data_IF_893993212802
#
_entry.id   IF_893993212802
#
_cell.length_a   1.000
_cell.length_b   1.000
_cell.length_c   1.000
_cell.angle_alpha   90.00
_cell.angle_beta   90.00
_cell.angle_gamma   90.00
#
_symmetry.space_group_name_H-M   'P 1'
#
loop_
_entity.id
_entity.type
_entity.pdbx_description
1 polymer ?
#
# COMPACT_ATOMS: atom_id res chain seq x y z
N UNK A 1 -51.22 -63.45 -13.74
CA UNK A 1 -49.35 -63.41 -12.97
C UNK A 1 -49.64 -61.80 -12.70
N UNK A 2 -48.75 -62.07 -11.73
CA UNK A 2 -48.86 -60.71 -10.77
C UNK A 2 -47.88 -59.43 -11.65
N UNK A 3 -48.14 -58.48 -11.69
CA UNK A 3 -48.03 -57.37 -11.18
C UNK A 3 -48.65 -56.28 -11.05
N UNK A 4 -48.47 -55.68 -9.40
CA UNK A 4 -48.53 -54.01 -9.50
C UNK A 4 -48.16 -52.91 -9.97
N UNK A 5 -48.48 -52.22 -10.10
CA UNK A 5 -48.03 -50.80 -10.95
C UNK A 5 -48.69 -49.56 -10.09
N UNK A 6 -48.34 -48.84 -8.43
CA UNK A 6 -48.51 -47.77 -7.98
C UNK A 6 -48.66 -46.70 -8.79
N UNK A 7 -49.82 -45.64 -8.94
CA UNK A 7 -49.54 -44.71 -9.53
C UNK A 7 -49.44 -43.54 -7.61
N UNK A 8 -48.02 -43.10 -8.22
CA UNK A 8 -47.75 -42.14 -7.59
C UNK A 8 -47.32 -40.83 -8.43
N UNK A 9 -48.47 -39.69 -7.53
CA UNK A 9 -48.49 -38.74 -8.41
C UNK A 9 -47.29 -38.01 -7.32
N UNK A 10 -46.05 -37.63 -8.36
CA UNK A 10 -45.29 -36.62 -7.21
C UNK A 10 -45.48 -35.29 -7.35
N UNK A 11 -46.16 -34.65 -6.18
CA UNK A 11 -46.45 -33.29 -6.11
C UNK A 11 -44.96 -32.80 -6.40
N UNK A 12 -44.81 -32.01 -7.71
CA UNK A 12 -43.79 -30.63 -7.44
C UNK A 12 -43.98 -30.29 -6.31
N UNK A 13 -42.71 -29.90 -5.74
CA UNK A 13 -42.69 -29.40 -4.79
C UNK A 13 -41.37 -28.19 -5.33
N UNK A 14 -42.08 -27.04 -5.59
CA UNK A 14 -41.50 -25.65 -6.19
C UNK A 14 -41.40 -25.20 -4.96
N UNK A 15 -40.40 -24.76 -4.05
CA UNK A 15 -40.22 -24.43 -2.72
C UNK A 15 -38.56 -23.69 -2.39
N UNK A 16 -38.34 -22.79 -2.18
CA UNK A 16 -36.85 -22.32 -1.48
C UNK A 16 -35.84 -22.36 -1.52
N UNK A 17 -34.96 -21.40 -2.07
CA UNK A 17 -33.77 -21.36 -1.85
C UNK A 17 -33.95 -20.86 -0.02
N UNK A 18 -32.34 -20.54 0.71
CA UNK A 18 -32.80 -20.68 1.90
C UNK A 18 -32.81 -19.35 1.97
N UNK A 19 -33.53 -19.01 2.96
CA UNK A 19 -34.51 -17.64 3.50
C UNK A 19 -33.02 -16.91 4.01
N UNK A 20 -32.59 -15.94 3.42
CA UNK A 20 -31.46 -15.08 4.09
C UNK A 20 -32.28 -14.60 5.12
N UNK A 21 -30.72 -14.61 5.93
CA UNK A 21 -30.90 -14.22 7.29
C UNK A 21 -31.57 -13.38 7.99
N UNK A 22 -32.94 -12.76 8.76
CA UNK A 22 -33.46 -11.80 8.23
C UNK A 22 -32.89 -10.40 9.62
N UNK A 23 -31.74 -11.50 10.76
CA UNK A 23 -31.19 -10.83 11.58
C UNK A 23 -29.98 -10.07 10.75
N UNK A 24 -29.07 -10.72 9.73
CA UNK A 24 -27.80 -10.20 8.69
C UNK A 24 -28.80 -9.10 7.72
N UNK A 25 -29.63 -9.27 7.58
CA UNK A 25 -30.56 -8.06 6.68
C UNK A 25 -30.69 -7.21 7.54
N UNK A 26 -31.33 -6.68 8.63
CA UNK A 26 -31.50 -5.78 9.32
C UNK A 26 -30.17 -5.20 9.77
N UNK A 27 -29.04 -5.82 10.27
CA UNK A 27 -27.76 -5.46 10.55
C UNK A 27 -27.41 -4.70 9.45
N UNK A 28 -27.61 -5.47 8.17
CA UNK A 28 -26.99 -4.64 6.48
C UNK A 28 -27.55 -3.55 6.29
N UNK A 29 -28.98 -3.19 7.12
CA UNK A 29 -29.87 -1.90 6.86
C UNK A 29 -29.20 -1.17 7.65
N UNK A 30 -28.82 -1.33 9.02
CA UNK A 30 -28.11 -0.35 9.97
C UNK A 30 -26.83 0.48 9.58
N UNK A 31 -25.72 -0.41 9.12
CA UNK A 31 -25.09 -0.58 8.33
C UNK A 31 -24.59 0.53 7.17
N UNK A 32 -25.97 0.33 6.46
CA UNK A 32 -26.28 1.52 4.72
C UNK A 32 -26.41 2.52 5.85
N UNK A 33 -27.49 2.66 6.73
CA UNK A 33 -28.19 4.06 7.20
C UNK A 33 -26.77 4.68 7.82
N UNK A 34 -25.69 3.85 8.61
CA UNK A 34 -24.32 4.42 9.17
C UNK A 34 -23.42 4.67 8.02
N UNK A 35 -23.32 4.30 7.00
CA UNK A 35 -22.40 4.50 5.86
C UNK A 35 -23.03 5.74 5.17
N UNK A 36 -24.27 6.34 5.09
CA UNK A 36 -25.02 7.20 4.62
C UNK A 36 -24.72 8.71 5.09
N UNK A 37 -24.75 8.28 6.88
CA UNK A 37 -24.82 9.65 7.43
C UNK A 37 -23.11 9.67 7.68
N UNK A 38 -22.24 9.00 7.37
CA UNK A 38 -20.43 8.97 7.21
C UNK A 38 -20.27 10.12 6.38
N UNK A 39 -21.13 9.52 4.64
CA UNK A 39 -20.78 10.02 3.74
C UNK A 39 -21.55 11.97 3.66
N UNK A 40 -22.60 11.68 4.32
CA UNK A 40 -23.40 13.03 4.07
C UNK A 40 -22.97 13.90 5.03
N UNK A 41 -21.91 13.37 6.21
CA UNK A 41 -21.30 14.12 7.54
C UNK A 41 -22.30 14.29 8.39
N UNK A 42 -23.58 13.97 8.49
CA UNK A 42 -24.65 13.82 9.18
C UNK A 42 -24.32 12.92 10.63
N UNK A 43 -23.54 13.84 11.83
CA UNK A 43 -23.68 13.54 13.46
C UNK A 43 -24.97 13.41 13.87
N UNK A 44 -25.70 13.47 13.54
CA UNK A 44 -27.27 13.28 14.05
C UNK A 44 -27.74 11.66 13.47
N UNK A 45 -27.66 11.94 12.03
CA UNK A 45 -27.95 10.59 11.41
C UNK A 45 -26.93 9.32 12.07
N UNK A 46 -26.07 9.57 12.05
CA UNK A 46 -24.68 8.79 12.29
C UNK A 46 -25.48 8.32 14.03
N UNK A 47 -25.52 9.09 14.65
CA UNK A 47 -25.46 8.96 16.22
C UNK A 47 -27.43 8.05 16.38
N UNK A 48 -28.09 8.26 15.35
CA UNK A 48 -29.13 7.16 15.32
C UNK A 48 -28.79 5.37 14.92
N UNK A 49 -27.31 5.20 14.53
CA UNK A 49 -27.35 3.79 13.95
C UNK A 49 -26.37 3.32 15.63
N UNK A 50 -26.19 4.20 16.71
CA UNK A 50 -25.90 3.43 17.68
C UNK A 50 -24.48 4.81 18.36
N UNK A 51 -23.51 4.19 18.95
CA UNK A 51 -22.38 4.96 19.30
C UNK A 51 -21.77 5.86 18.55
N UNK A 52 -21.19 7.45 19.15
CA UNK A 52 -20.78 8.18 17.69
C UNK A 52 -19.32 8.31 17.87
N UNK A 53 -18.91 7.67 18.87
CA UNK A 53 -17.43 7.12 18.63
C UNK A 53 -16.85 7.00 17.56
N UNK A 54 -15.99 7.16 16.90
CA UNK A 54 -14.81 7.20 15.81
C UNK A 54 -15.44 8.27 14.75
N UNK A 55 -16.53 8.65 14.56
CA UNK A 55 -17.62 9.87 13.79
C UNK A 55 -16.28 10.96 13.81
N UNK A 56 -16.48 11.92 14.94
CA UNK A 56 -15.32 12.99 14.41
C UNK A 56 -14.18 12.52 14.20
N UNK A 57 -13.20 11.15 14.23
CA UNK A 57 -12.61 10.53 13.90
C UNK A 57 -12.22 10.54 12.44
N UNK A 58 -13.09 10.24 11.38
CA UNK A 58 -13.16 10.00 10.31
C UNK A 58 -13.52 11.45 9.56
N UNK A 59 -13.82 12.84 10.23
CA UNK A 59 -14.87 13.77 9.75
C UNK A 59 -14.09 14.41 8.67
N UNK A 60 -12.46 14.41 8.89
CA UNK A 60 -11.21 15.23 8.16
C UNK A 60 -10.94 14.51 6.35
N UNK A 61 -11.28 13.79 6.23
CA UNK A 61 -11.15 12.45 5.59
C UNK A 61 -12.26 12.70 4.61
N UNK A 62 -11.83 13.11 3.45
CA UNK A 62 -12.29 13.43 2.09
C UNK A 62 -13.25 11.85 1.23
N UNK A 63 -13.86 11.56 1.58
CA UNK A 63 -14.77 10.24 1.41
C UNK A 63 -15.65 10.19 0.31
N UNK A 64 -15.12 9.82 -0.80
CA UNK A 64 -15.66 9.68 -2.13
C UNK A 64 -17.05 8.53 -2.03
N UNK A 65 -16.41 7.25 -1.64
CA UNK A 65 -17.23 6.31 -1.02
C UNK A 65 -17.00 5.80 -0.01
N UNK A 66 -18.10 5.24 0.57
CA UNK A 66 -17.92 4.71 2.67
C UNK A 66 -19.12 3.88 1.98
N UNK A 67 -19.17 2.14 2.07
CA UNK A 67 -19.77 1.22 2.75
C UNK A 67 -19.68 -0.15 3.25
N UNK A 68 -20.50 -0.97 3.78
CA UNK A 68 -20.52 -2.09 4.65
C UNK A 68 -21.03 -3.12 3.67
N UNK A 69 -20.00 -4.20 3.41
CA UNK A 69 -20.83 -5.41 3.53
C UNK A 69 -20.86 -6.25 4.90
N UNK A 70 -21.98 -6.88 5.29
CA UNK A 70 -21.72 -7.55 6.62
C UNK A 70 -21.64 -9.38 5.78
N UNK A 71 -20.49 -10.06 6.07
CA UNK A 71 -20.58 -11.06 5.73
C UNK A 71 -21.09 -12.21 6.90
N UNK A 72 -20.89 -12.01 8.07
CA UNK A 72 -21.33 -12.48 9.19
C UNK A 72 -22.36 -12.03 10.48
N UNK A 73 -22.95 -12.45 11.09
CA UNK A 73 -23.94 -11.87 12.36
C UNK A 73 -23.58 -13.31 13.21
N UNK A 74 -23.32 -13.18 14.65
CA UNK A 74 -23.19 -14.34 15.23
C UNK A 74 -24.08 -13.77 16.40
N UNK A 75 -24.91 -13.94 16.76
CA UNK A 75 -26.14 -13.34 17.79
C UNK A 75 -26.42 -13.99 19.19
N UNK A 76 -26.18 -13.42 20.29
CA UNK A 76 -26.60 -14.03 21.74
C UNK A 76 -27.46 -13.15 22.32
N UNK A 77 -28.35 -13.79 22.14
CA UNK A 77 -29.36 -13.33 23.09
C UNK A 77 -30.13 -11.30 22.40
N UNK A 78 -29.52 -10.45 23.16
CA UNK A 78 -30.09 -9.18 22.65
C UNK A 78 -28.88 -8.82 22.41
N UNK A 79 -27.52 -9.09 22.29
CA UNK A 79 -25.81 -9.17 21.46
C UNK A 79 -26.05 -9.85 20.36
N UNK A 80 -25.31 -9.55 19.62
CA UNK A 80 -24.13 -9.73 18.10
C UNK A 80 -22.89 -9.37 17.95
N UNK A 81 -22.46 -9.77 17.05
CA UNK A 81 -21.25 -9.65 16.53
C UNK A 81 -21.51 -9.80 15.35
N UNK A 82 -21.18 -8.72 14.58
CA UNK A 82 -21.33 -8.99 13.09
C UNK A 82 -19.65 -8.77 12.40
N UNK A 83 -19.43 -9.65 11.28
CA UNK A 83 -18.28 -9.63 10.72
C UNK A 83 -18.59 -8.80 9.27
N UNK A 84 -17.83 -7.66 8.96
CA UNK A 84 -18.12 -7.22 7.63
C UNK A 84 -16.88 -6.64 6.86
N UNK A 85 -17.07 -6.21 5.96
CA UNK A 85 -16.03 -5.86 4.64
C UNK A 85 -16.41 -4.16 4.46
N UNK A 86 -15.76 -3.46 5.23
CA UNK A 86 -15.62 -1.91 4.97
C UNK A 86 -15.08 -1.29 3.55
N UNK A 87 -15.77 -0.80 2.81
CA UNK A 87 -15.10 -0.60 1.41
C UNK A 87 -15.11 0.94 1.26
N UNK A 88 -14.29 2.06 1.25
CA UNK A 88 -14.06 3.01 1.34
C UNK A 88 -13.03 3.58 -0.20
N UNK A 89 -13.45 5.05 -0.35
CA UNK A 89 -12.73 5.30 -1.60
C UNK A 89 -12.61 7.31 -0.93
N UNK A 90 -10.91 7.64 -0.99
CA UNK A 90 -10.73 9.03 -1.08
C UNK A 90 -10.82 9.95 -2.22
N UNK A 91 -11.56 10.80 -1.69
CA UNK A 91 -12.22 11.49 -3.01
C UNK A 91 -11.17 12.29 -3.98
N UNK A 92 -10.69 12.08 -4.93
CA UNK A 92 -9.93 12.48 -6.09
C UNK A 92 -8.22 11.87 -5.91
N UNK A 93 -8.21 10.86 -5.04
CA UNK A 93 -7.16 10.20 -5.11
C UNK A 93 -7.16 8.33 -5.37
N UNK A 94 -8.56 7.67 -4.96
CA UNK A 94 -8.80 6.52 -4.87
C UNK A 94 -9.74 6.27 -6.60
N UNK A 95 -8.94 5.39 -7.56
CA UNK A 95 -9.38 5.05 -8.71
C UNK A 95 -10.40 3.36 -8.12
N UNK A 96 -9.94 2.71 -7.37
CA UNK A 96 -10.53 1.66 -6.28
C UNK A 96 -10.74 1.74 -5.31
N UNK A 97 -11.94 0.65 -4.62
CA UNK A 97 -11.76 1.20 -3.37
C UNK A 97 -10.87 0.48 -2.41
N UNK A 98 -10.56 0.96 -1.72
CA UNK A 98 -9.92 0.26 -0.46
C UNK A 98 -11.01 -0.65 0.39
N UNK A 99 -10.46 -2.16 0.57
CA UNK A 99 -11.66 -3.27 1.23
C UNK A 99 -10.40 -3.44 2.68
N UNK A 100 -11.28 -2.97 3.91
CA UNK A 100 -10.83 -3.70 5.23
C UNK A 100 -12.09 -4.45 5.87
N UNK A 101 -11.07 -5.20 6.89
CA UNK A 101 -12.14 -6.14 7.55
C UNK A 101 -12.17 -5.46 8.72
N UNK A 102 -13.00 -5.62 8.97
CA UNK A 102 -14.47 -4.79 10.28
C UNK A 102 -15.46 -5.94 11.23
N UNK A 103 -14.89 -5.94 12.65
CA UNK A 103 -15.73 -6.64 13.29
C UNK A 103 -16.53 -5.30 14.29
N UNK A 104 -18.19 -5.54 14.44
CA UNK A 104 -18.65 -4.68 15.19
C UNK A 104 -19.42 -5.65 16.09
N UNK A 105 -19.47 -4.72 17.11
CA UNK A 105 -20.49 -5.20 18.32
C UNK A 105 -22.22 -4.43 18.43
N UNK A 106 -22.86 -5.33 18.43
CA UNK A 106 -24.21 -4.69 18.20
C UNK A 106 -25.10 -4.89 19.75
N UNK A 107 -25.85 -4.28 20.60
CA UNK A 107 -26.62 -3.74 21.05
C UNK A 107 -28.63 -4.02 20.24
N UNK A 108 -29.45 -4.70 20.95
CA UNK A 108 -30.84 -4.65 20.34
C UNK A 108 -31.58 -4.46 21.75
N UNK A 109 -32.10 -3.25 21.18
CA UNK A 109 -33.58 -2.45 22.06
C UNK A 109 -34.42 -3.77 22.11
N UNK A 110 -35.67 -3.30 23.17
CA UNK A 110 -36.67 -3.79 23.47
C UNK A 110 -37.87 -3.74 21.98
N UNK A 111 -37.85 -3.13 20.83
CA UNK A 111 -38.36 -2.82 20.09
C UNK A 111 -37.56 -3.37 18.90
N UNK A 112 -36.88 -4.38 19.28
CA UNK A 112 -36.12 -5.17 18.63
C UNK A 112 -35.17 -4.45 17.41
N UNK A 113 -34.79 -2.76 17.56
CA UNK A 113 -34.09 -2.41 16.94
C UNK A 113 -32.63 -2.65 16.98
N UNK A 114 -31.46 -2.85 16.44
CA UNK A 114 -30.64 -3.22 16.38
C UNK A 114 -29.57 -1.88 16.15
N UNK A 115 -28.42 -1.56 17.38
CA UNK A 115 -27.62 -0.42 17.70
C UNK A 115 -26.24 -0.98 17.31
N UNK A 116 -25.46 0.24 16.85
CA UNK A 116 -23.85 -0.57 16.70
C UNK A 116 -23.10 0.27 18.51
N UNK A 117 -22.44 -1.01 18.79
CA UNK A 117 -21.81 -0.11 20.12
C UNK A 117 -20.70 0.26 20.00
N UNK A 118 -19.67 -0.60 19.48
CA UNK A 118 -18.52 -0.26 18.88
C UNK A 118 -18.34 -0.63 17.05
N UNK A 119 -17.06 -0.14 16.73
CA UNK A 119 -16.84 -0.98 14.98
C UNK A 119 -15.19 -0.53 15.14
N UNK A 120 -14.44 -1.49 15.16
CA UNK A 120 -13.29 -2.00 15.09
C UNK A 120 -12.53 -2.81 13.79
N UNK A 121 -11.22 -2.71 13.67
CA UNK A 121 -11.00 -3.85 12.94
C UNK A 121 -10.88 -4.78 13.15
N UNK A 122 -11.23 -6.02 12.13
CA UNK A 122 -11.22 -7.22 12.44
C UNK A 122 -9.87 -7.93 12.86
N UNK A 123 -9.84 -9.12 13.53
CA UNK A 123 -8.62 -9.64 13.68
C UNK A 123 -7.95 -10.17 12.87
N UNK A 124 -6.55 -9.69 12.64
CA UNK A 124 -5.44 -9.62 11.65
C UNK A 124 -5.31 -8.67 9.89
N UNK A 125 -6.75 -7.94 10.83
CA UNK A 125 -7.01 -7.09 9.49
C UNK A 125 -6.34 -5.66 9.97
N UNK A 126 -5.24 -5.07 9.00
CA UNK A 126 -4.75 -3.58 9.45
C UNK A 126 -5.75 -2.23 10.28
N UNK A 127 -5.15 -1.70 10.95
CA UNK A 127 -5.95 -0.41 11.56
C UNK A 127 -6.44 0.61 10.03
N UNK A 128 -7.29 1.54 10.29
CA UNK A 128 -7.47 2.44 9.29
C UNK A 128 -6.39 3.77 10.17
N UNK A 129 -6.18 4.57 9.60
CA UNK A 129 -5.94 5.87 10.60
C UNK A 129 -6.77 6.64 11.49
N UNK A 130 -7.71 6.43 11.30
CA UNK A 130 -8.72 6.75 11.92
C UNK A 130 -9.20 5.99 13.11
N UNK A 131 -8.83 5.13 13.10
CA UNK A 131 -8.97 4.07 13.85
C UNK A 131 -8.00 4.28 15.32
N UNK A 132 -7.29 5.01 14.68
CA UNK A 132 -5.55 5.60 16.06
C UNK A 132 -5.82 6.80 16.50
N UNK A 133 -7.17 7.70 16.24
CA UNK A 133 -7.31 8.66 16.78
C UNK A 133 -7.84 9.52 15.68
N UNK A 134 -7.94 11.12 16.26
CA UNK A 134 -8.65 11.67 15.17
C UNK A 134 -7.74 12.25 14.53
N UNK A 135 -8.46 12.00 12.45
CA UNK A 135 -7.69 12.21 11.91
C UNK A 135 -7.84 13.86 11.29
N UNK A 136 -6.36 14.57 11.06
CA UNK A 136 -6.26 15.99 10.66
C UNK A 136 -6.37 15.33 8.88
N UNK A 137 -6.77 16.61 8.17
CA UNK A 137 -6.35 16.24 6.58
C UNK A 137 -5.36 17.79 6.28
N UNK A 138 -4.67 18.02 4.93
CA UNK A 138 -3.99 18.60 5.02
C UNK A 138 -4.01 18.10 3.24
N UNK A 139 -4.41 19.11 2.71
CA UNK A 139 -4.45 19.22 0.92
C UNK A 139 -3.72 19.98 0.51
N UNK A 140 -2.56 19.18 -0.68
CA UNK A 140 -1.16 19.57 -1.44
C UNK A 140 -2.25 20.26 -2.35
N UNK A 141 -1.00 20.29 -3.62
CA UNK A 141 -1.48 20.39 -4.96
C UNK A 141 -1.74 19.06 -5.51
N UNK A 142 -1.19 17.96 -5.36
CA UNK A 142 -0.80 16.87 -5.87
C UNK A 142 -1.02 15.51 -4.73
N UNK A 143 -0.93 16.27 -3.70
CA UNK A 143 -1.14 15.53 -2.35
C UNK A 143 -2.10 15.13 -1.32
N UNK A 144 -2.88 14.65 -0.95
CA UNK A 144 -3.46 14.54 0.48
C UNK A 144 -2.80 13.84 1.71
N UNK A 145 -2.17 14.63 2.48
CA UNK A 145 -1.74 14.37 3.79
C UNK A 145 -2.54 14.01 4.86
N UNK A 146 -2.52 12.78 5.45
CA UNK A 146 -3.56 12.24 6.99
C UNK A 146 -2.58 12.19 7.44
N UNK A 147 -2.91 12.15 9.14
CA UNK A 147 -2.13 12.64 10.10
C UNK A 147 -3.15 12.11 11.51
N UNK A 148 -2.37 11.73 12.29
CA UNK A 148 -3.56 11.64 14.05
C UNK A 148 -1.80 11.93 14.68
N UNK A 149 -2.54 12.59 15.96
CA UNK A 149 -1.27 12.70 16.74
C UNK A 149 -0.24 13.83 16.35
N UNK A 150 -0.68 14.60 14.89
CA UNK A 150 0.69 15.37 14.75
C UNK A 150 -0.21 16.59 14.64
N UNK A 151 0.71 17.99 14.80
CA UNK A 151 0.11 19.34 14.78
C UNK A 151 0.27 19.47 12.80
N UNK A 152 -0.74 20.09 12.45
CA UNK A 152 -0.96 20.65 11.25
C UNK A 152 0.30 21.39 10.47
N UNK A 153 1.43 22.09 11.22
CA UNK A 153 2.00 22.06 10.38
C UNK A 153 3.09 21.37 10.12
N UNK A 154 3.05 20.36 11.09
CA UNK A 154 4.35 19.05 10.44
C UNK A 154 3.59 18.36 9.05
N UNK A 155 1.85 18.28 9.38
CA UNK A 155 1.05 17.82 7.52
C UNK A 155 1.87 17.95 6.76
N UNK A 156 1.95 19.62 6.78
CA UNK A 156 1.95 20.75 5.44
C UNK A 156 3.50 20.26 4.77
N UNK A 157 4.53 20.33 5.75
CA UNK A 157 5.41 19.63 5.77
C UNK A 157 5.61 18.74 4.65
N UNK A 158 4.68 17.27 5.43
CA UNK A 158 4.45 16.34 4.57
C UNK A 158 4.34 16.59 2.50
N UNK A 159 3.05 17.10 3.10
CA UNK A 159 2.38 17.64 1.68
C UNK A 159 3.30 18.29 1.07
N UNK A 160 4.44 19.24 0.95
CA UNK A 160 5.23 20.10 -0.04
C UNK A 160 6.46 19.08 0.07
N UNK A 161 6.61 18.44 0.37
CA UNK A 161 7.68 16.95 -0.06
C UNK A 161 7.30 16.37 -1.36
N UNK A 162 5.43 15.88 -0.49
CA UNK A 162 5.25 14.98 -1.96
C UNK A 162 4.64 15.74 -2.89
N UNK A 163 4.22 16.99 -2.83
CA UNK A 163 3.73 17.92 -3.92
C UNK A 163 4.74 18.25 -4.82
N UNK A 164 6.44 18.14 -4.50
CA UNK A 164 7.88 17.85 -5.03
C UNK A 164 7.97 16.70 -5.66
N UNK A 165 7.70 15.92 -5.06
CA UNK A 165 8.19 14.41 -5.52
C UNK A 165 7.02 13.65 -6.76
N UNK A 166 5.97 13.96 -6.90
CA UNK A 166 5.13 14.04 -7.43
C UNK A 166 5.42 14.53 -9.20
N UNK A 167 5.52 15.66 -9.54
CA UNK A 167 6.41 15.82 -10.54
C UNK A 167 7.90 15.26 -10.92
N UNK A 168 8.99 15.28 -10.22
CA UNK A 168 10.07 14.54 -10.64
C UNK A 168 9.55 13.26 -10.77
N UNK A 169 8.95 12.11 -9.87
CA UNK A 169 8.58 10.77 -10.82
C UNK A 169 7.74 11.16 -12.08
N UNK A 170 6.77 11.96 -12.50
CA UNK A 170 6.31 12.38 -13.40
C UNK A 170 6.94 12.00 -14.62
N UNK A 171 8.55 13.32 -14.45
CA UNK A 171 9.65 13.19 -15.46
C UNK A 171 10.38 12.22 -15.80
N UNK A 172 10.64 11.59 -14.56
CA UNK A 172 11.78 10.40 -14.46
C UNK A 172 10.89 8.99 -14.97
N UNK A 173 9.46 8.75 -15.02
CA UNK A 173 9.12 7.47 -15.02
C UNK A 173 7.47 7.63 -16.41
N UNK A 174 7.66 9.06 -16.69
CA UNK A 174 6.13 9.31 -17.13
C UNK A 174 4.64 9.51 -17.01
N UNK A 175 3.78 9.76 -17.43
CA UNK A 175 2.41 10.35 -17.05
C UNK A 175 1.86 9.24 -17.08
N UNK A 176 1.79 8.45 -17.36
CA UNK A 176 0.18 7.39 -17.22
C UNK A 176 0.53 6.70 -16.13
N UNK A 177 0.21 7.61 -15.10
CA UNK A 177 -0.41 7.07 -13.67
C UNK A 177 -1.22 8.01 -12.77
N UNK A 178 -1.82 8.07 -11.56
CA UNK A 178 -2.79 9.10 -11.26
C UNK A 178 -1.98 10.66 -11.06
N UNK A 179 -0.48 10.82 -10.95
CA UNK A 179 -0.13 12.29 -10.66
C UNK A 179 -0.63 12.49 -9.07
N UNK A 180 -1.07 11.65 -7.93
CA UNK A 180 -1.45 12.16 -6.93
C UNK A 180 -1.31 11.36 -5.76
N UNK A 181 -0.94 11.67 -4.84
CA UNK A 181 -0.52 10.74 -3.57
C UNK A 181 -1.27 11.07 -2.52
N UNK A 182 -1.36 9.69 -1.54
CA UNK A 182 -2.13 9.82 -0.19
C UNK A 182 -0.96 9.25 1.02
N UNK A 183 -0.92 10.52 1.66
CA UNK A 183 0.23 10.37 2.70
C UNK A 183 -0.65 9.67 4.29
N UNK A 184 -0.12 8.73 4.80
CA UNK A 184 -0.89 8.57 6.13
C UNK A 184 0.68 8.56 7.29
N UNK A 185 0.33 9.75 7.85
CA UNK A 185 1.52 10.19 9.19
C UNK A 185 1.04 9.39 10.31
N UNK A 186 1.37 8.78 10.92
CA UNK A 186 0.64 8.24 12.33
C UNK A 186 1.27 8.78 13.37
N UNK A 187 1.19 9.12 14.60
CA UNK A 187 1.69 9.06 15.58
C UNK A 187 3.13 8.58 16.07
N UNK A 188 2.97 7.21 15.84
CA UNK A 188 4.19 6.50 16.34
C UNK A 188 4.76 5.46 15.39
N UNK A 189 5.95 4.74 15.43
CA UNK A 189 6.02 3.53 14.63
C UNK A 189 5.39 2.35 15.04
N UNK A 190 5.08 2.51 16.34
CA UNK A 190 3.85 1.62 16.64
C UNK A 190 2.32 1.98 15.79
N UNK A 191 1.66 2.94 15.49
CA UNK A 191 1.14 3.38 15.08
C UNK A 191 1.26 2.77 13.45
N UNK A 192 2.05 3.13 12.63
CA UNK A 192 2.45 2.38 11.76
C UNK A 192 2.67 1.02 11.22
N UNK A 193 2.78 0.65 12.28
CA UNK A 193 2.94 -1.04 12.59
C UNK A 193 1.21 -1.91 12.36
N UNK A 194 0.60 -0.95 13.13
CA UNK A 194 -0.79 -1.04 13.28
C UNK A 194 -1.26 -0.64 11.63
N UNK A 195 -1.19 0.17 11.00
CA UNK A 195 -1.50 0.35 9.65
C UNK A 195 -1.56 -0.65 8.78
N UNK A 196 -0.06 -1.25 8.80
CA UNK A 196 0.47 -2.60 8.22
C UNK A 196 -0.04 -3.64 8.58
N UNK A 197 -0.58 -3.66 9.59
CA UNK A 197 -0.74 -5.04 9.82
C UNK A 197 0.28 -5.88 10.35
N UNK A 198 1.59 -5.53 10.88
CA UNK A 198 2.73 -6.34 11.46
C UNK A 198 3.32 -5.39 12.32
N UNK A 199 4.20 -6.84 12.91
CA UNK A 199 4.86 -5.99 14.30
C UNK A 199 5.70 -4.90 14.16
N UNK A 200 6.04 -3.99 14.69
CA UNK A 200 6.92 -2.38 14.73
C UNK A 200 8.17 -2.91 14.49
N UNK A 201 8.76 -4.33 15.26
CA UNK A 201 10.08 -4.72 14.68
C UNK A 201 10.72 -4.91 13.60
N UNK A 202 9.88 -4.92 12.34
CA UNK A 202 9.84 -5.37 11.00
C UNK A 202 9.99 -3.84 10.33
N UNK A 203 9.69 -2.86 11.17
CA UNK A 203 9.86 -1.48 10.23
C UNK A 203 10.61 -0.93 11.06
N UNK A 204 11.76 -0.80 11.91
CA UNK A 204 12.89 -0.16 12.84
C UNK A 204 13.72 0.34 11.82
N UNK A 205 13.60 1.74 11.42
CA UNK A 205 15.04 1.97 10.95
C UNK A 205 14.28 2.46 9.11
N UNK A 206 13.22 1.89 9.16
CA UNK A 206 12.23 2.20 7.81
C UNK A 206 11.98 3.91 7.60
N UNK A 207 11.96 4.76 6.92
CA UNK A 207 11.32 6.07 6.90
C UNK A 207 9.96 6.28 6.16
N UNK A 208 9.78 5.38 5.55
CA UNK A 208 8.29 5.01 4.84
C UNK A 208 8.22 3.43 4.35
N UNK A 209 7.15 3.51 3.83
CA UNK A 209 6.37 2.63 3.02
C UNK A 209 5.25 2.45 2.49
N UNK A 210 5.42 1.98 0.94
CA UNK A 210 4.12 2.22 -0.25
C UNK A 210 3.22 0.89 0.49
N UNK A 211 2.07 1.22 0.47
CA UNK A 211 1.58 0.20 0.38
C UNK A 211 0.15 0.34 -0.60
N UNK A 212 -0.44 -0.57 -1.25
CA UNK A 212 -1.69 -0.60 -1.84
C UNK A 212 -2.37 -1.88 -1.39
N UNK A 213 -4.08 -0.95 -1.15
CA UNK A 213 -4.99 -1.83 -1.10
C UNK A 213 -4.83 -3.24 -1.79
N UNK A 214 -4.41 -4.26 -0.88
CA UNK A 214 -4.83 -6.32 -1.82
C UNK A 214 -6.10 -6.44 -1.44
N UNK A 215 -7.54 -5.58 -2.73
CA UNK A 215 -8.69 -6.42 -3.06
C UNK A 215 -7.68 -7.11 -4.61
N UNK A 216 -8.54 -8.48 -4.48
CA UNK A 216 -8.55 -9.35 -6.04
C UNK A 216 -8.85 -8.59 -6.90
N UNK A 217 -8.30 -8.47 -7.91
CA UNK A 217 -8.63 -8.19 -9.07
C UNK A 217 -8.33 -7.06 -9.61
N UNK A 218 -7.80 -5.68 -8.73
CA UNK A 218 -7.94 -4.32 -9.17
C UNK A 218 -6.67 -3.95 -9.66
N UNK A 219 -6.62 -3.67 -10.71
CA UNK A 219 -5.47 -3.08 -11.73
C UNK A 219 -4.83 -1.72 -11.22
N UNK A 220 -5.56 -1.01 -10.18
CA UNK A 220 -5.52 0.38 -9.76
C UNK A 220 -5.50 0.36 -8.12
N UNK A 221 -4.67 -0.27 -7.07
CA UNK A 221 -4.98 0.12 -5.86
C UNK A 221 -5.15 1.33 -5.84
N UNK A 222 -5.63 1.39 -4.05
CA UNK A 222 -5.80 2.67 -3.68
C UNK A 222 -4.31 2.45 -2.77
N UNK A 223 -3.64 3.21 -3.55
CA UNK A 223 -1.97 3.20 -2.25
C UNK A 223 -1.79 4.42 -1.69
N UNK A 224 -0.77 3.83 -0.52
CA UNK A 224 -0.75 5.02 0.47
C UNK A 224 0.71 4.59 0.58
N UNK A 225 1.34 6.14 1.19
CA UNK A 225 2.53 6.25 1.47
C UNK A 225 2.44 6.29 2.60
N UNK A 226 3.41 5.52 3.58
CA UNK A 226 2.94 5.75 5.34
C UNK A 226 4.32 5.80 5.62
N UNK A 227 4.19 7.06 6.88
CA UNK A 227 5.38 7.45 6.73
C UNK A 227 5.99 6.81 8.41
N UNK A 228 7.04 6.70 8.68
CA UNK A 228 7.36 6.24 10.13
C UNK A 228 8.29 7.70 10.72
N UNK A 229 7.62 8.54 11.55
CA UNK A 229 7.25 9.66 11.79
C UNK A 229 9.22 9.62 12.53
N UNK A 230 9.40 8.87 13.55
CA UNK A 230 10.32 8.35 14.54
C UNK A 230 12.20 8.47 13.41
N UNK A 231 12.17 7.63 12.62
CA UNK A 231 13.03 7.64 11.41
C UNK A 231 13.07 8.43 10.65
N UNK A 232 12.13 9.28 10.21
CA UNK A 232 11.69 10.26 9.34
C UNK A 232 12.22 11.61 10.00
N UNK A 233 12.15 11.64 11.26
CA UNK A 233 12.81 12.94 12.15
C UNK A 233 14.26 13.05 11.95
N UNK A 234 14.98 11.67 11.71
CA UNK A 234 16.40 11.52 11.70
C UNK A 234 16.74 12.07 10.25
N UNK A 235 15.87 12.15 9.84
CA UNK A 235 16.60 12.51 8.28
C UNK A 235 16.96 14.17 7.98
N UNK A 236 17.74 14.69 7.94
CA UNK A 236 17.34 15.96 7.05
C UNK A 236 16.92 16.51 5.44
N UNK A 237 16.62 17.65 5.32
CA UNK A 237 15.56 17.71 4.08
C UNK A 237 15.55 16.99 2.70
N UNK A 238 17.04 16.70 2.33
CA UNK A 238 17.65 16.25 1.11
C UNK A 238 17.05 14.66 1.41
N UNK A 239 17.57 14.72 2.22
CA UNK A 239 17.09 12.96 3.06
C UNK A 239 15.39 12.49 2.85
N UNK A 240 14.90 13.61 3.36
CA UNK A 240 13.33 13.25 3.61
C UNK A 240 12.50 13.72 2.11
N UNK A 241 13.08 14.55 1.10
CA UNK A 241 12.58 14.88 0.04
C UNK A 241 13.19 13.67 -0.57
N UNK A 242 14.13 12.52 -1.09
CA UNK A 242 14.68 11.17 -1.14
C UNK A 242 13.64 10.16 -1.20
N UNK A 243 13.37 10.05 0.40
CA UNK A 243 12.52 9.61 0.53
C UNK A 243 11.08 9.52 0.41
N UNK A 244 10.79 10.78 0.00
CA UNK A 244 9.35 10.93 -0.59
C UNK A 244 8.82 10.41 -1.89
N UNK A 245 9.96 10.72 -2.74
CA UNK A 245 10.04 10.46 -3.98
C UNK A 245 10.35 9.20 -4.31
N UNK A 246 11.42 8.28 -3.86
CA UNK A 246 11.00 6.66 -3.69
C UNK A 246 9.67 6.63 -3.50
N UNK A 247 8.83 6.54 -2.57
CA UNK A 247 7.94 6.04 -2.09
C UNK A 247 6.55 6.15 -3.42
N UNK A 248 6.77 7.54 -3.51
CA UNK A 248 6.18 8.30 -4.55
C UNK A 248 6.83 7.43 -5.87
N UNK A 249 7.47 6.94 -6.08
CA UNK A 249 7.78 6.05 -7.62
C UNK A 249 7.16 4.83 -7.56
N UNK A 250 6.79 4.42 -6.61
CA UNK A 250 6.21 2.91 -6.23
C UNK A 250 4.90 2.80 -6.56
N UNK A 251 4.24 4.20 -6.19
CA UNK A 251 2.98 4.73 -6.57
C UNK A 251 2.47 4.69 -8.27
N UNK A 252 4.09 5.18 -8.57
CA UNK A 252 3.81 5.47 -9.99
C UNK A 252 4.05 4.26 -10.93
N UNK A 253 5.04 3.32 -10.15
CA UNK A 253 5.00 2.28 -10.96
C UNK A 253 4.21 1.20 -11.01
N UNK A 254 3.52 0.78 -10.02
CA UNK A 254 2.64 -0.29 -9.37
C UNK A 254 1.81 -1.04 -10.51
N UNK A 255 1.22 -0.48 -11.46
CA UNK A 255 0.73 -1.48 -12.63
C UNK A 255 1.23 -1.82 -13.42
N UNK A 256 2.90 -1.59 -12.88
CA UNK A 256 4.00 -1.96 -13.99
C UNK A 256 4.75 -2.83 -13.34
N UNK A 257 4.53 -3.43 -11.94
CA UNK A 257 4.86 -3.97 -10.91
C UNK A 257 4.42 -5.74 -10.92
N UNK A 258 4.92 -6.49 -11.13
CA UNK A 258 4.49 -7.78 -11.06
C UNK A 258 5.33 -9.01 -9.79
N UNK A 259 5.19 -9.56 -9.59
CA UNK A 259 5.75 -10.76 -9.18
C UNK A 259 7.00 -11.08 -10.22
N UNK A 260 7.29 -11.00 -11.26
CA UNK A 260 8.20 -11.17 -12.00
C UNK A 260 9.48 -9.96 -11.90
N UNK A 261 8.82 -8.49 -11.36
CA UNK A 261 9.46 -7.96 -10.89
C UNK A 261 10.56 -8.14 -9.79
N UNK A 262 12.14 -8.19 -9.71
CA UNK A 262 13.02 -8.64 -8.91
C UNK A 262 13.13 -7.26 -8.04
N UNK A 263 13.13 -7.19 -6.31
CA UNK A 263 13.47 -6.51 -5.56
C UNK A 263 14.64 -5.30 -6.39
N UNK A 264 15.64 -5.92 -6.37
CA UNK A 264 16.99 -5.06 -7.02
C UNK A 264 16.61 -4.01 -7.71
N UNK A 265 15.30 -4.42 -8.80
CA UNK A 265 14.62 -3.66 -10.09
C UNK A 265 13.65 -2.94 -9.31
N UNK A 266 13.20 -2.80 -8.68
CA UNK A 266 11.98 -2.23 -8.15
C UNK A 266 12.36 -0.97 -7.22
N UNK A 267 13.53 -1.46 -5.97
CA UNK A 267 13.59 -0.74 -5.22
C UNK A 267 14.89 0.36 -5.46
N UNK A 268 16.10 -0.74 -6.53
CA UNK A 268 16.95 0.34 -7.14
C UNK A 268 16.43 1.53 -8.18
N UNK A 269 15.36 0.77 -8.91
CA UNK A 269 14.40 2.04 -9.85
C UNK A 269 14.05 3.40 -9.08
N UNK A 270 13.50 2.96 -8.34
CA UNK A 270 12.77 4.20 -6.70
C UNK A 270 14.02 4.88 -6.23
N UNK A 271 15.15 4.69 -6.12
CA UNK A 271 16.46 4.79 -5.39
C UNK A 271 17.25 6.05 -6.84
N UNK A 272 16.84 5.59 -8.30
CA UNK A 272 17.37 6.44 -9.07
C UNK A 272 16.58 7.29 -9.14
N UNK A 273 15.59 6.98 -9.22
CA UNK A 273 14.26 8.62 -9.36
C UNK A 273 14.73 9.46 -7.83
N UNK A 274 14.57 8.98 -6.58
CA UNK A 274 14.89 9.89 -5.69
C UNK A 274 16.21 10.24 -5.18
N UNK A 275 17.30 10.09 -5.92
CA UNK A 275 18.49 10.70 -6.25
C UNK A 275 18.32 11.30 -7.23
N UNK A 276 17.54 11.41 -8.25
CA UNK A 276 18.09 12.19 -9.73
C UNK A 276 17.84 13.43 -8.99
N UNK A 277 18.75 14.16 -9.40
CA UNK A 277 18.84 15.41 -9.46
C UNK A 277 18.96 16.38 -7.87
N UNK A 278 19.54 15.12 -7.14
CA UNK A 278 19.57 15.60 -5.42
C UNK A 278 21.50 16.10 -5.55
N UNK A 279 22.02 16.02 -6.27
CA UNK A 279 23.50 16.09 -6.44
C UNK A 279 24.40 15.57 -5.59
N UNK A 280 24.05 14.68 -5.08
CA UNK A 280 25.02 13.46 -4.05
C UNK A 280 26.21 13.19 -4.89
N UNK A 281 27.09 12.69 -4.17
CA UNK A 281 28.15 12.26 -4.81
C UNK A 281 28.02 10.44 -4.70
N UNK A 282 28.19 9.67 -5.85
CA UNK A 282 28.10 8.53 -5.90
C UNK A 282 27.69 7.50 -4.48
N UNK A 283 29.79 7.94 -3.52
CA UNK A 283 29.71 7.10 -2.39
C UNK A 283 29.27 8.18 -1.71
N UNK A 284 28.03 8.96 -1.30
CA UNK A 284 27.29 9.60 -0.43
C UNK A 284 26.30 9.09 -0.11
N UNK A 285 25.93 8.45 -1.81
CA UNK A 285 24.50 7.81 -1.97
C UNK A 285 24.46 6.43 -1.98
N UNK A 286 25.89 5.40 -2.30
CA UNK A 286 26.07 4.10 -1.67
C UNK A 286 27.56 3.81 -0.93
N UNK A 287 27.04 4.53 0.34
CA UNK A 287 28.68 4.24 1.19
C UNK A 287 28.31 3.03 1.92
N UNK A 288 27.83 1.86 1.90
CA UNK A 288 28.21 0.97 2.24
C UNK A 288 28.84 -0.39 1.30
N UNK A 289 28.82 -0.20 -0.10
CA UNK A 289 29.33 -0.14 -1.11
C UNK A 289 30.60 0.01 -1.71
N UNK A 290 30.65 1.41 -1.03
CA UNK A 290 31.49 2.13 -1.53
C UNK A 290 32.75 1.92 -0.71
N UNK A 291 32.17 1.47 0.79
CA UNK A 291 33.18 0.61 1.63
C UNK A 291 33.66 -0.41 1.69
N UNK A 292 32.50 -1.75 1.04
CA UNK A 292 33.05 -2.68 0.65
C UNK A 292 34.05 -2.92 -0.77
N UNK A 293 33.90 -2.12 -1.87
CA UNK A 293 34.53 -2.20 -2.59
C UNK A 293 35.72 -1.36 -2.36
N UNK A 294 36.13 -0.77 -1.12
CA UNK A 294 37.37 0.08 -0.64
C UNK A 294 38.40 -1.58 -0.14
N UNK A 295 37.47 -1.96 0.45
CA UNK A 295 38.08 -3.49 1.09
C UNK A 295 38.46 -4.32 0.14
N UNK A 296 37.76 -3.93 -1.13
CA UNK A 296 38.16 -5.21 -2.34
C UNK A 296 36.92 -6.21 -2.22
N UNK A 297 35.78 -5.88 -1.69
CA UNK A 297 34.64 -7.06 -1.41
C UNK A 297 33.72 -7.23 -2.77
N UNK A 298 34.01 -6.66 -4.10
CA UNK A 298 33.34 -6.08 -4.88
C UNK A 298 31.75 -7.63 -4.92
N UNK A 299 30.55 -7.07 -4.62
CA UNK A 299 29.90 -8.06 -5.06
C UNK A 299 29.65 -8.85 -6.39
N UNK A 300 29.91 -10.01 -6.62
CA UNK A 300 29.53 -11.03 -7.33
C UNK A 300 28.65 -11.36 -8.52
N UNK A 301 27.32 -10.56 -8.08
CA UNK A 301 26.04 -11.06 -8.47
C UNK A 301 25.33 -9.84 -7.74
N UNK A 302 23.98 -9.31 -8.53
CA UNK A 302 22.84 -8.17 -8.54
C UNK A 302 22.49 -9.39 -7.34
N UNK A 303 21.90 -8.51 -6.27
CA UNK A 303 20.89 -9.08 -5.07
C UNK A 303 19.74 -9.80 -5.29
N UNK A 304 19.77 -10.71 -4.36
CA UNK A 304 18.67 -11.41 -4.63
C UNK A 304 17.45 -11.47 -3.66
N UNK A 305 15.93 -11.23 -3.93
CA UNK A 305 14.93 -10.75 -3.18
C UNK A 305 15.34 -10.99 -1.71
N UNK A 306 15.83 -12.49 -1.24
CA UNK A 306 16.34 -12.25 0.28
C UNK A 306 17.41 -11.65 1.21
N UNK A 307 17.96 -10.57 0.06
CA UNK A 307 19.00 -9.64 0.38
C UNK A 307 18.18 -7.82 1.21
N UNK A 308 17.04 -8.17 0.64
CA UNK A 308 16.23 -6.91 0.84
C UNK A 308 15.39 -7.53 2.14
N UNK A 309 15.28 -8.08 2.94
CA UNK A 309 14.27 -9.00 3.97
C UNK A 309 15.13 -7.94 5.82
N UNK A 310 14.23 -7.01 5.73
CA UNK A 310 14.32 -6.48 7.22
C UNK A 310 14.97 -7.40 8.42
N UNK A 311 14.89 -8.67 8.49
CA UNK A 311 14.84 -9.28 9.76
C UNK A 311 16.19 -9.57 9.93
N UNK A 312 17.45 -9.08 8.78
CA UNK A 312 19.08 -9.83 8.74
C UNK A 312 19.70 -8.67 8.94
N UNK A 313 20.93 -8.64 8.40
CA UNK A 313 22.58 -7.64 8.96
C UNK A 313 22.10 -6.27 7.99
N UNK A 314 21.62 -5.27 8.56
CA UNK A 314 21.33 -3.84 7.78
C UNK A 314 22.37 -2.96 7.05
N UNK A 315 23.54 -3.81 7.40
CA UNK A 315 24.49 -3.85 6.21
C UNK A 315 24.59 -4.28 4.93
N UNK A 316 23.64 -5.80 4.86
CA UNK A 316 23.60 -6.14 3.75
C UNK A 316 22.44 -6.01 3.22
N UNK A 317 22.09 -4.98 4.14
CA UNK A 317 20.07 -4.47 3.34
C UNK A 317 20.67 -3.28 2.59
N UNK A 318 21.42 -2.36 3.61
CA UNK A 318 22.28 -1.04 2.31
C UNK A 318 22.57 -1.83 1.31
N UNK A 319 23.58 -2.64 1.69
CA UNK A 319 23.99 -2.95 -0.03
C UNK A 319 23.79 -3.33 -0.94
N UNK A 320 22.28 -4.32 -0.96
CA UNK A 320 21.44 -4.70 -1.57
C UNK A 320 20.65 -3.60 -2.61
N UNK A 321 20.24 -2.26 -1.83
CA UNK A 321 19.43 -0.73 -2.10
C UNK A 321 20.53 -0.44 -3.19
N UNK A 322 21.36 -0.26 -2.36
CA UNK A 322 22.92 0.57 -3.09
C UNK A 322 23.02 -0.09 -4.30
N UNK A 323 23.71 -1.60 -4.13
CA UNK A 323 23.50 -2.45 -5.69
C UNK A 323 22.48 -2.27 -6.57
N UNK A 324 21.19 -2.47 -6.20
CA UNK A 324 19.96 -2.35 -7.30
C UNK A 324 20.46 -0.45 -7.56
N UNK A 325 20.23 0.06 -6.87
CA UNK A 325 20.86 1.73 -7.18
C UNK A 325 21.33 2.02 -8.46
N UNK A 326 22.89 1.54 -8.44
CA UNK A 326 24.37 1.65 -9.23
C UNK A 326 23.51 0.52 -10.62
N UNK A 327 22.92 -0.26 -10.27
CA UNK A 327 22.55 -1.57 -11.47
C UNK A 327 21.17 -0.36 -12.45
N UNK A 328 20.63 0.12 -11.74
CA UNK A 328 20.14 1.34 -12.46
C UNK A 328 20.36 2.20 -13.29
N UNK A 329 21.24 2.66 -11.69
CA UNK A 329 22.12 3.91 -12.70
C UNK A 329 22.56 3.60 -14.43
N UNK A 330 23.33 2.51 -14.33
CA UNK A 330 24.32 2.33 -15.26
C UNK A 330 22.67 1.78 -16.32
N UNK A 331 21.92 1.16 -16.53
CA UNK A 331 21.11 0.75 -17.49
C UNK A 331 21.07 2.55 -18.03
N UNK A 332 20.40 3.63 -16.59
CA UNK A 332 20.20 5.02 -17.60
C UNK A 332 21.64 5.56 -18.03
N UNK A 333 22.63 5.72 -17.42
CA UNK A 333 24.01 6.10 -17.97
C UNK A 333 24.27 5.88 -19.52
N UNK A 334 24.05 4.23 -19.42
CA UNK A 334 24.83 3.35 -20.88
C UNK A 334 23.82 3.67 -21.85
N UNK A 335 22.44 3.21 -21.04
CA UNK A 335 21.21 2.79 -22.42
C UNK A 335 20.27 4.08 -22.35
N UNK A 336 20.65 4.90 -21.61
CA UNK A 336 19.64 5.51 -21.39
C UNK A 336 17.96 5.68 -20.63
N UNK A 337 17.75 6.67 -19.98
CA UNK A 337 16.58 6.54 -18.91
C UNK A 337 15.33 5.98 -20.38
N UNK A 338 14.95 6.08 -21.16
CA UNK A 338 13.99 5.64 -21.54
C UNK A 338 13.99 4.17 -21.86
N UNK A 339 15.31 3.46 -22.14
CA UNK A 339 15.55 2.18 -22.15
C UNK A 339 15.43 1.35 -20.81
N UNK A 340 15.87 2.64 -19.35
CA UNK A 340 15.75 1.91 -18.10
C UNK A 340 14.07 1.74 -17.86
N UNK A 341 13.19 2.56 -18.30
CA UNK A 341 11.55 2.09 -18.29
C UNK A 341 11.29 1.18 -19.36
N UNK A 342 11.38 1.36 -20.35
CA UNK A 342 11.34 0.13 -20.82
C UNK A 342 11.41 -1.07 -20.41
N UNK A 343 12.69 -1.44 -20.17
CA UNK A 343 13.39 -3.04 -19.26
C UNK A 343 12.44 -2.99 -17.96
N UNK A 344 11.94 -1.43 -16.90
CA UNK A 344 11.27 -2.41 -16.16
C UNK A 344 9.80 -2.25 -16.34
N UNK A 345 9.17 -2.22 -17.28
CA UNK A 345 7.53 -2.20 -18.29
C UNK A 345 7.95 -3.81 -18.77
N UNK A 346 8.97 -4.12 -19.06
CA UNK A 346 9.50 -5.48 -19.95
C UNK A 346 9.38 -6.71 -18.92
N UNK A 347 9.75 -6.34 -17.62
CA UNK A 347 10.25 -7.45 -16.75
C UNK A 347 8.68 -7.55 -16.16
N UNK A 348 8.14 -6.13 -15.44
CA UNK A 348 6.65 -6.54 -14.80
C UNK A 348 5.54 -7.11 -15.75
N UNK A 349 5.77 -6.70 -17.07
CA UNK A 349 4.76 -7.49 -17.96
C UNK A 349 5.22 -9.04 -17.94
N UNK A 350 6.07 -9.73 -17.87
CA UNK A 350 6.23 -11.05 -17.77
C UNK A 350 5.14 -11.64 -17.10
N UNK A 351 4.81 -12.82 -17.39
CA UNK A 351 4.10 -13.98 -17.05
C UNK A 351 4.41 -14.21 -15.41
N UNK A 352 5.45 -14.47 -15.17
CA UNK A 352 6.85 -14.92 -14.23
C UNK A 352 7.99 -14.59 -13.85
N UNK A 353 8.78 -14.81 -12.55
CA UNK A 353 9.99 -14.34 -12.60
C UNK A 353 11.05 -15.34 -13.32
N UNK A 354 11.08 -16.52 -13.90
CA UNK A 354 11.70 -17.04 -14.26
C UNK A 354 12.12 -16.73 -15.59
N UNK A 355 13.12 -15.64 -15.88
CA UNK A 355 13.19 -15.86 -17.24
C UNK A 355 12.92 -14.07 -17.95
N UNK A 356 12.10 -13.63 -16.97
CA UNK A 356 11.75 -12.11 -16.68
C UNK A 356 13.04 -11.36 -17.10
N UNK A 357 13.89 -10.89 -16.36
CA UNK A 357 14.94 -10.31 -16.60
C UNK A 357 15.92 -10.86 -17.70
N UNK A 358 16.11 -12.10 -17.87
CA UNK A 358 16.84 -12.33 -19.24
C UNK A 358 16.36 -11.96 -20.46
N UNK A 359 15.18 -12.35 -20.58
CA UNK A 359 14.14 -11.75 -21.72
C UNK A 359 14.45 -10.02 -22.22
N UNK A 360 14.50 -9.49 -21.02
CA UNK A 360 14.26 -8.39 -21.16
C UNK A 360 15.03 -7.71 -21.33
N UNK A 361 16.86 -8.14 -20.56
CA UNK A 361 17.94 -7.95 -21.44
C UNK A 361 18.02 -7.91 -22.36
N UNK A 362 17.55 -8.58 -23.07
CA UNK A 362 18.01 -9.48 -24.44
C UNK A 362 17.19 -8.36 -25.39
N UNK A 363 16.03 -8.51 -24.92
CA UNK A 363 14.99 -7.61 -25.89
C UNK A 363 15.33 -5.99 -26.08
N UNK A 364 15.24 -5.54 -24.71
CA UNK A 364 15.58 -3.73 -24.34
C UNK A 364 16.65 -3.41 -24.54
N UNK A 365 17.75 -4.35 -23.89
CA UNK A 365 19.37 -3.86 -23.53
C UNK A 365 20.15 -4.35 -24.69
N UNK A 366 19.73 -5.33 -25.07
CA UNK A 366 20.38 -5.94 -26.44
C UNK A 366 21.61 -6.44 -25.72
N UNK A 367 21.65 -7.49 -24.14
CA UNK A 367 22.75 -8.13 -23.80
C UNK A 367 22.30 -9.68 -22.88
N UNK A 368 22.73 -9.73 -22.23
CA UNK A 368 22.69 -11.20 -21.66
C UNK A 368 22.81 -10.58 -19.68
N UNK A 369 22.26 -11.76 -18.97
CA UNK A 369 22.55 -11.12 -17.65
C UNK A 369 24.11 -11.52 -17.08
N UNK A 370 24.49 -12.63 -17.80
CA UNK A 370 26.28 -12.38 -17.18
C UNK A 370 27.47 -11.17 -17.77
N UNK A 371 26.76 -10.77 -19.16
CA UNK A 371 27.34 -9.71 -19.69
C UNK A 371 27.27 -8.59 -18.85
N UNK A 372 25.71 -8.33 -18.55
CA UNK A 372 25.30 -7.34 -17.81
C UNK A 372 25.76 -7.46 -16.51
N UNK A 373 25.96 -8.16 -15.52
CA UNK A 373 26.75 -8.70 -14.54
C UNK A 373 28.38 -7.65 -14.57
N UNK A 374 28.87 -8.74 -15.29
CA UNK A 374 29.94 -8.00 -15.73
C UNK A 374 30.76 -6.76 -16.08
N UNK A 375 29.38 -5.87 -16.74
CA UNK A 375 29.67 -4.43 -16.80
C UNK A 375 29.21 -3.71 -15.67
N UNK A 376 28.43 -4.30 -14.98
CA UNK A 376 27.66 -3.75 -13.58
C UNK A 376 29.36 -3.87 -12.70
N UNK A 377 29.58 -4.86 -12.64
CA UNK A 377 30.42 -4.81 -11.39
C UNK A 377 32.02 -4.23 -11.92
N UNK A 378 32.14 -3.64 -13.47
CA UNK A 378 33.25 -3.01 -13.46
C UNK A 378 33.02 -1.43 -13.06
N UNK A 379 31.42 -1.19 -13.83
CA UNK A 379 30.82 0.16 -13.44
C UNK A 379 31.14 0.51 -12.16
N UNK A 380 30.49 -0.73 -10.81
CA UNK A 380 30.72 -0.25 -9.68
C UNK A 380 31.77 -0.01 -8.97
N UNK A 381 32.84 -0.42 -9.51
CA UNK A 381 34.41 -0.35 -9.08
C UNK A 381 34.70 0.87 -9.52
N UNK A 382 34.35 1.46 -10.94
CA UNK A 382 34.93 2.68 -11.86
C UNK A 382 34.22 3.96 -10.32
N UNK A 383 32.90 3.79 -10.12
CA UNK A 383 31.58 4.38 -9.71
C UNK A 383 32.46 5.27 -8.28
N UNK A 384 32.80 3.50 -8.00
CA UNK A 384 33.19 3.82 -5.91
C UNK A 384 35.01 3.81 -6.02
N UNK A 385 35.49 3.48 -6.61
CA UNK A 385 37.19 3.32 -6.15
C UNK A 385 37.56 4.44 -5.76
#
# INVERSE_FOLDING_TARGET
MVALCLLLVSLVACGGGPAADPARAQVQALLDRRAEAVLDRDASAYGRTGTRAGFDALRAVPLADWSYRVTAVDRTGDTATASADLSYRVDGYDRSPVTTARSLRLSRDRDGHWSVDSDRPAHRSGEQLWDQGTARAVRGERSLVLGVGQPEAALRDYAELADRAVPAVSDAWGSRWPRRVVVLVPESLEDMAGLLGSPASSYRGIAAVTTGATGAGTRAPADRVIVNPDAFALLGDSGRQVVLTHETTHVATRADTSAATPLWLSEGFADWVGYRGAGRAPDEAAPELAQAVGRGELPEALPDDDDFGFSGDADRLARAYESGWTACRLIAEHWGEERLREFYRAVGAHQGRRGAVEDAMARVLDTTPAEFTARWRQYVRELLA
#
